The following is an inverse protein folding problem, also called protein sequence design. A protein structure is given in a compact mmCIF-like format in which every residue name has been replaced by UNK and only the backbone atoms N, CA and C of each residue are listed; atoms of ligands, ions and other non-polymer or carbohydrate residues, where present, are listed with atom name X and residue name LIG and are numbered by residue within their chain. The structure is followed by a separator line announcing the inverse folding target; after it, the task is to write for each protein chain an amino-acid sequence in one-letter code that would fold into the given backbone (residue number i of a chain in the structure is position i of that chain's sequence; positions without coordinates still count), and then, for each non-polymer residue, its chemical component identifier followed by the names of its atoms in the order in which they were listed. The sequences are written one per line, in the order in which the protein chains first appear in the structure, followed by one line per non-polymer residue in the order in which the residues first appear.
data_IF_538973364055
#
_entry.id   IF_538973364055
#
_cell.length_a   1.000
_cell.length_b   1.000
_cell.length_c   1.000
_cell.angle_alpha   90.00
_cell.angle_beta   90.00
_cell.angle_gamma   90.00
#
_symmetry.space_group_name_H-M   'P 1'
#
loop_
_entity.id
_entity.type
_entity.pdbx_description
1 polymer ?
#
# COMPACT_ATOMS: atom_id res chain seq x y z
N UNK A 1 95.98 71.80 -30.51
CA UNK A 1 95.59 71.34 -28.55
C UNK A 1 94.14 71.56 -28.50
N UNK A 2 93.46 72.83 -28.39
CA UNK A 2 92.43 72.74 -28.40
C UNK A 2 91.18 72.61 -29.27
N UNK A 3 91.23 71.92 -30.38
CA UNK A 3 90.73 71.04 -31.37
C UNK A 3 90.48 69.64 -30.77
N UNK A 4 91.24 69.26 -30.08
CA UNK A 4 91.75 67.73 -30.06
C UNK A 4 91.13 67.33 -29.36
N UNK A 5 90.95 68.35 -28.09
CA UNK A 5 90.25 68.23 -26.75
C UNK A 5 88.45 68.17 -26.73
N UNK A 6 87.94 68.94 -27.51
CA UNK A 6 86.90 69.51 -28.20
C UNK A 6 86.73 67.68 -28.62
N UNK A 7 86.83 67.58 -29.61
CA UNK A 7 87.08 66.30 -29.97
C UNK A 7 86.74 65.24 -28.93
N UNK A 8 87.66 64.89 -28.35
CA UNK A 8 87.93 63.99 -26.93
C UNK A 8 86.66 64.01 -26.02
N UNK A 9 85.70 65.62 -25.84
CA UNK A 9 84.94 65.65 -25.14
C UNK A 9 83.80 65.22 -25.82
N UNK A 10 83.36 65.69 -27.05
CA UNK A 10 82.40 65.49 -27.41
C UNK A 10 81.81 64.08 -27.85
N UNK A 11 83.12 62.93 -27.72
CA UNK A 11 82.96 61.50 -27.75
C UNK A 11 82.77 61.05 -26.53
N UNK A 12 83.19 61.56 -25.14
CA UNK A 12 83.01 61.07 -24.58
C UNK A 12 81.56 61.33 -24.20
N UNK A 13 81.05 62.55 -23.73
CA UNK A 13 79.09 63.07 -24.16
C UNK A 13 78.71 62.10 -24.84
N UNK A 14 78.80 61.60 -25.90
CA UNK A 14 78.27 61.02 -26.63
C UNK A 14 77.97 59.62 -26.47
N UNK A 15 79.55 58.89 -26.16
CA UNK A 15 79.13 57.69 -25.67
C UNK A 15 78.34 57.83 -24.30
N UNK A 16 78.69 58.26 -23.22
CA UNK A 16 77.59 58.51 -21.80
C UNK A 16 76.63 58.83 -22.24
N UNK A 17 75.80 59.43 -23.49
CA UNK A 17 74.51 59.46 -23.81
C UNK A 17 74.10 58.25 -24.42
N UNK A 18 74.75 57.30 -25.48
CA UNK A 18 74.46 56.13 -25.71
C UNK A 18 74.46 55.38 -24.65
N UNK A 19 75.25 55.28 -23.63
CA UNK A 19 75.43 54.24 -22.53
C UNK A 19 74.05 54.45 -21.48
N UNK A 20 73.68 55.84 -21.38
CA UNK A 20 72.15 56.06 -20.77
C UNK A 20 71.35 55.73 -21.22
N UNK A 21 71.18 55.84 -22.56
CA UNK A 21 69.92 55.19 -23.17
C UNK A 21 69.79 53.98 -22.76
N UNK A 22 70.93 52.96 -23.56
CA UNK A 22 70.59 51.46 -23.69
C UNK A 22 70.61 51.05 -22.07
N UNK A 23 71.03 51.39 -20.77
CA UNK A 23 70.64 51.48 -19.43
C UNK A 23 69.19 51.73 -19.26
N UNK A 24 68.27 52.58 -20.14
CA UNK A 24 66.98 53.37 -19.79
C UNK A 24 66.15 52.33 -20.74
N UNK A 25 66.85 51.92 -21.47
CA UNK A 25 65.90 50.89 -22.22
C UNK A 25 66.17 49.45 -21.63
N UNK A 26 66.97 48.63 -20.86
CA UNK A 26 67.06 47.43 -20.82
C UNK A 26 66.51 47.93 -18.80
N UNK A 27 66.10 49.19 -18.29
CA UNK A 27 64.99 48.95 -17.30
C UNK A 27 64.15 48.81 -17.46
N UNK A 28 63.54 49.40 -18.73
CA UNK A 28 61.86 49.24 -19.47
C UNK A 28 61.26 48.18 -19.42
N UNK A 29 62.87 47.37 -20.18
CA UNK A 29 61.90 45.82 -20.79
C UNK A 29 62.14 45.11 -19.51
N UNK A 30 62.91 44.91 -18.70
CA UNK A 30 62.88 44.34 -17.35
C UNK A 30 61.26 44.61 -16.34
N UNK A 31 60.72 45.82 -16.58
CA UNK A 31 59.86 46.25 -16.14
C UNK A 31 58.74 45.96 -16.57
N UNK A 32 58.64 45.39 -17.88
CA UNK A 32 57.72 45.01 -19.00
C UNK A 32 57.79 43.17 -18.46
N UNK A 33 58.78 42.47 -18.39
CA UNK A 33 59.05 41.46 -18.08
C UNK A 33 58.63 40.96 -16.69
N UNK A 34 58.94 41.94 -16.01
CA UNK A 34 58.24 41.85 -14.79
C UNK A 34 56.19 42.22 -14.26
N UNK A 35 56.22 43.01 -15.15
CA UNK A 35 54.71 42.91 -15.25
C UNK A 35 53.80 42.05 -16.16
N UNK A 36 54.26 41.37 -17.13
CA UNK A 36 54.20 40.16 -17.86
C UNK A 36 53.73 38.86 -16.48
N UNK A 37 55.12 38.90 -16.24
CA UNK A 37 55.27 37.72 -14.94
C UNK A 37 53.98 38.02 -14.01
N UNK A 38 53.77 38.99 -13.41
CA UNK A 38 52.82 38.84 -12.48
C UNK A 38 51.19 39.01 -12.97
N UNK A 39 50.86 39.39 -13.90
CA UNK A 39 49.44 39.28 -14.73
C UNK A 39 49.67 37.42 -15.31
N UNK A 40 50.46 36.83 -15.77
CA UNK A 40 50.56 35.49 -15.45
C UNK A 40 50.06 34.57 -14.16
N UNK A 41 50.66 35.19 -13.08
CA UNK A 41 50.95 34.63 -12.26
C UNK A 41 49.20 35.20 -11.33
N UNK A 42 48.72 36.41 -12.13
CA UNK A 42 47.51 36.35 -11.21
C UNK A 42 46.04 35.53 -11.95
N UNK A 43 46.88 35.53 -13.78
CA UNK A 43 45.51 34.54 -14.37
C UNK A 43 45.43 33.30 -13.81
N UNK A 44 46.49 32.63 -13.52
CA UNK A 44 47.00 31.35 -13.04
C UNK A 44 45.86 30.86 -12.00
N UNK A 45 46.70 32.23 -10.63
CA UNK A 45 45.57 32.21 -9.54
C UNK A 45 44.37 32.35 -9.89
N UNK A 46 43.80 32.92 -10.86
CA UNK A 46 42.11 32.96 -11.08
C UNK A 46 41.57 32.04 -11.55
N UNK A 47 42.39 31.21 -12.58
CA UNK A 47 42.18 29.56 -13.10
C UNK A 47 42.11 28.67 -11.93
N UNK A 48 42.75 28.58 -11.12
CA UNK A 48 42.58 27.74 -10.32
C UNK A 48 41.38 27.84 -9.04
N UNK A 49 41.59 29.73 -8.73
CA UNK A 49 40.03 29.87 -7.65
C UNK A 49 39.01 29.03 -8.86
N UNK A 50 38.68 29.74 -10.28
CA UNK A 50 37.51 29.27 -10.91
C UNK A 50 37.43 27.76 -10.87
N UNK A 51 38.71 27.05 -10.96
CA UNK A 51 37.85 25.33 -10.68
C UNK A 51 37.80 24.72 -9.54
N UNK A 52 37.78 25.57 -8.31
CA UNK A 52 38.09 25.67 -6.71
C UNK A 52 36.77 25.43 -6.66
N UNK A 53 36.05 27.04 -7.53
CA UNK A 53 34.48 27.26 -7.09
C UNK A 53 34.30 26.66 -7.95
N UNK A 54 34.10 25.91 -9.32
CA UNK A 54 33.48 25.06 -10.13
C UNK A 54 33.13 23.64 -9.41
N UNK A 55 34.14 23.20 -8.72
CA UNK A 55 34.22 21.93 -7.72
C UNK A 55 33.24 22.22 -7.03
N UNK A 56 33.39 23.10 -5.95
CA UNK A 56 32.51 23.39 -4.78
C UNK A 56 30.84 23.63 -5.54
N UNK A 57 30.34 24.26 -6.65
CA UNK A 57 29.30 24.64 -7.16
C UNK A 57 28.82 22.83 -7.43
N UNK A 58 29.36 22.39 -8.01
CA UNK A 58 28.93 20.86 -8.70
C UNK A 58 28.38 19.84 -6.90
N UNK A 59 29.64 19.74 -6.65
CA UNK A 59 29.37 19.55 -5.15
C UNK A 59 27.95 19.86 -4.48
N UNK A 60 27.92 21.00 -4.42
CA UNK A 60 26.67 21.95 -3.97
C UNK A 60 25.34 21.22 -4.32
N UNK A 61 25.46 21.23 -5.50
CA UNK A 61 24.10 20.99 -6.91
C UNK A 61 24.07 19.28 -6.19
N UNK A 62 25.18 18.51 -6.10
CA UNK A 62 24.78 16.96 -5.75
C UNK A 62 24.34 17.01 -4.62
N UNK A 63 24.93 17.51 -3.62
CA UNK A 63 24.39 17.47 -2.10
C UNK A 63 23.00 17.81 -2.29
N UNK A 64 22.60 19.01 -2.39
CA UNK A 64 21.04 19.59 -2.70
C UNK A 64 20.29 18.47 -3.45
N UNK A 65 20.43 17.56 -4.63
CA UNK A 65 19.85 16.72 -5.37
C UNK A 65 19.67 15.12 -3.93
N UNK A 66 20.58 15.12 -3.29
CA UNK A 66 20.81 14.03 -2.61
C UNK A 66 19.44 14.53 -1.34
N UNK A 67 19.69 15.75 -0.74
CA UNK A 67 18.42 16.41 0.46
C UNK A 67 17.32 16.25 -0.39
N UNK A 68 17.11 16.74 -1.44
CA UNK A 68 15.54 16.78 -1.92
C UNK A 68 15.17 15.15 -2.65
N UNK A 69 16.13 14.12 -2.51
CA UNK A 69 16.02 12.57 -2.49
C UNK A 69 15.30 12.69 -1.31
N UNK A 70 16.04 12.59 0.08
CA UNK A 70 16.31 12.14 0.85
C UNK A 70 14.86 12.40 1.68
N UNK A 71 14.60 13.96 1.37
CA UNK A 71 13.37 14.79 1.90
C UNK A 71 11.76 14.00 1.30
N UNK A 72 11.76 13.55 -0.21
CA UNK A 72 10.99 13.04 -0.80
C UNK A 72 11.07 11.32 -0.23
N UNK A 73 11.93 10.68 0.26
CA UNK A 73 11.71 9.43 0.84
C UNK A 73 11.24 9.69 2.47
N UNK A 74 12.03 10.80 3.19
CA UNK A 74 10.94 11.07 4.13
C UNK A 74 9.50 11.06 4.11
N UNK A 75 9.34 11.79 3.61
CA UNK A 75 7.37 12.17 3.13
C UNK A 75 6.39 10.70 2.62
N UNK A 76 7.35 9.94 2.25
CA UNK A 76 6.80 8.74 1.80
C UNK A 76 6.88 7.42 2.87
N UNK A 77 8.17 7.57 3.48
CA UNK A 77 8.43 6.83 4.93
C UNK A 77 7.12 7.31 5.71
N UNK A 78 7.11 8.58 6.34
CA UNK A 78 6.12 9.11 7.09
C UNK A 78 4.38 8.65 7.08
N UNK A 79 3.97 8.58 5.48
CA UNK A 79 3.04 8.31 5.04
C UNK A 79 2.61 6.80 5.38
N UNK A 80 3.96 5.84 5.13
CA UNK A 80 3.63 4.83 4.84
C UNK A 80 3.68 4.26 6.53
N UNK A 81 4.06 4.75 7.30
CA UNK A 81 4.31 4.65 8.95
C UNK A 81 3.13 4.77 9.22
N UNK A 82 1.91 5.80 8.96
CA UNK A 82 0.96 6.34 9.79
C UNK A 82 0.07 5.57 9.13
N UNK A 83 -0.36 5.35 7.63
CA UNK A 83 -0.83 4.06 7.12
C UNK A 83 -0.52 2.59 8.09
N UNK A 84 0.60 2.07 8.20
CA UNK A 84 0.82 1.16 9.08
C UNK A 84 0.09 0.89 10.67
N UNK A 85 0.43 2.17 11.17
CA UNK A 85 0.15 2.57 12.38
C UNK A 85 -1.85 2.51 12.48
N UNK A 86 -2.60 2.76 11.42
CA UNK A 86 -3.64 2.53 11.31
C UNK A 86 -4.55 1.48 11.03
N UNK A 87 -3.28 0.63 10.64
CA UNK A 87 -3.66 -0.91 9.68
C UNK A 87 -3.34 -1.78 11.23
N UNK A 88 -2.40 -1.55 11.98
CA UNK A 88 -2.34 -2.21 13.71
C UNK A 88 -3.15 -2.01 14.19
N UNK A 89 -3.43 -0.62 14.39
CA UNK A 89 -4.28 -0.32 15.47
C UNK A 89 -6.40 -0.86 15.03
N UNK A 90 -6.64 -1.02 13.56
CA UNK A 90 -7.51 -1.85 13.27
C UNK A 90 -7.25 -3.29 13.07
N UNK A 91 -5.93 -4.10 13.08
CA UNK A 91 -6.40 -5.42 13.74
C UNK A 91 -6.25 -5.72 15.09
N UNK A 92 -5.87 -4.89 15.80
CA UNK A 92 -6.35 -4.84 17.09
C UNK A 92 -7.54 -4.41 17.77
N UNK A 93 -8.28 -3.96 16.87
CA UNK A 93 -10.04 -4.02 17.34
C UNK A 93 -10.56 -5.17 17.22
N UNK A 94 -9.97 -5.48 15.54
CA UNK A 94 -10.79 -6.95 15.30
C UNK A 94 -10.07 -8.22 15.85
N UNK A 95 -9.38 -8.03 16.62
CA UNK A 95 -9.05 -9.44 17.79
C UNK A 95 -9.74 -8.65 18.89
N UNK A 96 -9.48 -8.18 19.46
CA UNK A 96 -10.59 -7.81 20.71
C UNK A 96 -12.04 -7.97 20.52
N UNK A 97 -12.48 -7.33 19.20
CA UNK A 97 -13.93 -7.62 18.68
C UNK A 97 -14.59 -9.33 18.70
N UNK A 98 -13.71 -9.98 17.67
CA UNK A 98 -14.04 -11.48 18.00
C UNK A 98 -14.18 -12.22 19.06
N UNK A 99 -13.64 -11.64 20.16
CA UNK A 99 -13.62 -12.19 21.32
C UNK A 99 -14.57 -11.97 21.92
N UNK A 100 -15.03 -10.69 21.85
CA UNK A 100 -16.45 -9.79 22.20
C UNK A 100 -17.72 -10.90 21.86
N UNK A 101 -17.42 -10.70 20.34
CA UNK A 101 -18.57 -11.82 19.75
C UNK A 101 -18.66 -13.15 20.61
N UNK A 102 -17.27 -13.68 21.05
CA UNK A 102 -17.80 -15.19 21.59
C UNK A 102 -18.42 -15.16 22.63
N UNK A 103 -18.25 -14.12 23.53
CA UNK A 103 -18.98 -13.71 24.93
C UNK A 103 -20.46 -13.12 24.70
N UNK A 104 -20.57 -12.65 23.70
CA UNK A 104 -22.12 -11.99 23.69
C UNK A 104 -23.07 -13.41 23.21
N UNK A 105 -22.45 -14.34 22.14
CA UNK A 105 -23.06 -15.62 21.91
C UNK A 105 -23.12 -16.59 23.20
N UNK A 106 -22.17 -16.53 23.93
CA UNK A 106 -22.28 -17.33 24.93
C UNK A 106 -23.24 -16.86 26.01
N UNK A 107 -23.17 -15.62 25.80
CA UNK A 107 -24.60 -14.95 26.82
C UNK A 107 -25.77 -15.23 26.11
N UNK A 108 -25.97 -15.53 24.93
CA UNK A 108 -27.46 -15.48 24.52
C UNK A 108 -27.41 -16.91 24.59
N UNK A 109 -26.99 -18.14 24.48
CA UNK A 109 -26.75 -19.32 24.77
C UNK A 109 -27.42 -19.77 26.43
N UNK A 110 -27.01 -19.09 27.18
CA UNK A 110 -27.23 -18.93 28.55
C UNK A 110 -28.76 -18.48 28.55
N UNK A 111 -29.14 -17.49 27.78
CA UNK A 111 -30.43 -16.84 28.07
C UNK A 111 -31.40 -18.13 27.66
N UNK A 112 -31.28 -18.29 26.52
CA UNK A 112 -31.66 -19.30 25.10
C UNK A 112 -32.06 -20.63 26.13
N UNK A 113 -30.95 -21.04 27.23
CA UNK A 113 -31.27 -22.37 27.82
C UNK A 113 -31.68 -22.03 29.18
N UNK A 114 -31.89 -20.67 30.09
CA UNK A 114 -32.71 -20.32 31.10
C UNK A 114 -34.05 -20.51 30.72
N UNK A 115 -34.40 -20.23 29.41
CA UNK A 115 -35.80 -20.49 29.08
C UNK A 115 -36.60 -21.54 28.87
N UNK A 116 -35.68 -22.48 28.33
CA UNK A 116 -36.12 -24.02 28.06
C UNK A 116 -36.38 -24.68 29.48
N UNK A 117 -35.86 -24.38 30.90
CA UNK A 117 -36.14 -24.31 31.75
C UNK A 117 -37.55 -23.72 32.21
N UNK A 118 -38.25 -25.25 32.65
CA UNK A 118 -40.09 -25.07 32.68
C UNK A 118 -39.97 -24.65 34.51
N UNK A 119 -39.64 -23.20 34.18
CA UNK A 119 -39.83 -22.90 35.55
C UNK A 119 -40.44 -21.68 35.98
N UNK A 120 -41.94 -21.74 36.15
CA UNK A 120 -42.88 -20.52 35.86
C UNK A 120 -42.74 -19.79 37.40
N UNK A 121 -41.87 -19.21 37.98
CA UNK A 121 -41.89 -18.48 39.02
C UNK A 121 -42.03 -16.82 38.77
N UNK A 122 -42.74 -16.14 39.66
CA UNK A 122 -42.29 -14.67 39.34
C UNK A 122 -41.34 -14.53 39.61
N UNK A 123 -40.28 -14.79 40.33
CA UNK A 123 -38.71 -14.41 40.62
C UNK A 123 -38.58 -14.72 39.21
N UNK A 124 -38.19 -15.67 38.61
CA UNK A 124 -37.62 -16.20 37.93
C UNK A 124 -37.76 -15.44 36.76
N UNK A 125 -38.82 -15.43 36.36
CA UNK A 125 -39.56 -14.51 34.97
C UNK A 125 -39.07 -13.30 34.95
N UNK A 126 -38.88 -12.26 36.15
CA UNK A 126 -38.14 -11.03 36.81
C UNK A 126 -36.88 -10.79 36.11
N UNK A 127 -36.16 -12.52 36.36
CA UNK A 127 -34.32 -12.38 36.65
C UNK A 127 -34.43 -12.59 35.27
N UNK A 128 -35.10 -13.18 33.95
CA UNK A 128 -34.81 -13.50 32.63
C UNK A 128 -35.15 -12.35 31.82
N UNK A 129 -36.08 -11.46 32.50
CA UNK A 129 -36.57 -10.32 32.02
C UNK A 129 -34.73 -9.17 31.82
N UNK A 130 -34.61 -9.02 33.09
CA UNK A 130 -33.18 -8.05 33.51
C UNK A 130 -32.45 -8.79 32.40
N UNK A 131 -31.78 -9.99 32.57
CA UNK A 131 -30.89 -10.63 31.41
C UNK A 131 -31.28 -10.10 29.84
N UNK A 132 -32.48 -9.95 29.82
CA UNK A 132 -32.79 -9.77 28.22
C UNK A 132 -32.81 -8.32 27.95
N UNK A 133 -32.87 -7.61 28.68
CA UNK A 133 -32.55 -6.01 28.71
C UNK A 133 -31.33 -5.94 28.51
N UNK A 134 -30.46 -6.59 29.50
CA UNK A 134 -28.64 -6.61 29.55
C UNK A 134 -28.34 -6.75 28.05
N UNK A 135 -29.17 -8.18 27.49
CA UNK A 135 -28.66 -8.68 26.26
C UNK A 135 -28.94 -7.58 25.16
N UNK A 136 -30.03 -7.25 25.09
CA UNK A 136 -30.25 -5.87 24.12
C UNK A 136 -29.38 -4.63 24.34
N UNK A 137 -29.16 -4.72 25.58
CA UNK A 137 -28.13 -3.48 25.24
C UNK A 137 -26.67 -3.60 25.03
N UNK A 138 -26.27 -4.83 25.31
CA UNK A 138 -24.78 -5.45 24.61
C UNK A 138 -25.55 -5.11 22.99
N UNK A 139 -26.11 -5.54 22.40
CA UNK A 139 -26.47 -5.96 21.27
C UNK A 139 -26.70 -4.00 20.66
N UNK A 140 -26.79 -2.90 21.32
CA UNK A 140 -26.87 -1.84 21.34
C UNK A 140 -25.30 -1.22 21.13
N UNK A 141 -24.69 -1.63 21.95
CA UNK A 141 -23.20 -1.73 22.31
C UNK A 141 -22.63 -1.95 20.97
N UNK A 142 -22.72 -3.06 20.63
CA UNK A 142 -21.96 -3.71 19.25
C UNK A 142 -22.02 -2.88 18.05
N UNK A 143 -23.47 -2.32 18.10
CA UNK A 143 -23.98 -1.59 17.07
C UNK A 143 -23.57 -0.31 17.06
N UNK A 144 -23.42 0.28 17.91
CA UNK A 144 -22.70 1.48 17.89
C UNK A 144 -21.12 1.41 17.88
N UNK A 145 -20.52 0.60 18.61
CA UNK A 145 -19.16 0.17 17.62
C UNK A 145 -18.81 -0.20 16.40
N UNK A 146 -20.20 -0.18 15.56
CA UNK A 146 -20.69 -0.44 14.33
C UNK A 146 -20.38 -2.54 13.84
N UNK A 147 -20.67 -3.05 14.74
CA UNK A 147 -20.53 -4.18 14.71
C UNK A 147 -21.93 -4.46 14.33
N UNK A 148 -22.10 -5.62 13.21
CA UNK A 148 -23.69 -5.82 13.02
C UNK A 148 -23.76 -7.60 12.51
N UNK A 149 -24.57 -7.94 12.65
CA UNK A 149 -25.02 -9.29 12.13
C UNK A 149 -25.24 -9.47 10.60
N UNK A 150 -24.03 -10.59 10.18
CA UNK A 150 -24.78 -10.83 8.76
C UNK A 150 -26.19 -11.32 8.10
N UNK A 151 -27.32 -10.33 7.83
CA UNK A 151 -28.50 -11.03 7.49
C UNK A 151 -28.09 -11.84 6.13
N UNK A 152 -28.66 -13.32 6.67
CA UNK A 152 -27.96 -14.71 5.90
C UNK A 152 -29.52 -15.50 5.10
N UNK A 153 -30.53 -15.49 5.98
CA UNK A 153 -31.69 -15.60 5.37
C UNK A 153 -32.18 -15.65 3.82
N UNK A 154 -32.20 -16.96 2.80
CA UNK A 154 -33.45 -16.19 1.51
C UNK A 154 -31.82 -15.18 0.84
N UNK A 155 -31.04 -14.92 1.42
CA UNK A 155 -30.06 -14.30 0.09
C UNK A 155 -29.00 -15.45 -0.46
N UNK A 156 -28.57 -15.10 -1.40
CA UNK A 156 -27.58 -15.88 -2.31
C UNK A 156 -26.15 -15.91 -1.31
N UNK A 157 -25.41 -17.25 -1.64
CA UNK A 157 -24.30 -17.12 -0.58
C UNK A 157 -22.91 -15.92 -1.71
N UNK A 158 -22.48 -16.08 -0.64
CA UNK A 158 -21.09 -15.08 -1.08
C UNK A 158 -19.99 -15.36 -0.40
N UNK A 159 -18.94 -15.73 -1.12
CA UNK A 159 -17.41 -16.74 -0.14
C UNK A 159 -17.02 -15.67 0.56
N UNK A 160 -17.33 -14.54 0.50
CA UNK A 160 -17.02 -13.52 1.35
C UNK A 160 -17.47 -13.02 2.73
N UNK A 161 -18.54 -13.40 2.61
CA UNK A 161 -19.46 -13.56 4.13
C UNK A 161 -19.76 -14.40 4.29
N UNK A 162 -19.68 -15.61 3.83
CA UNK A 162 -20.60 -16.98 4.58
C UNK A 162 -19.65 -17.95 3.93
N UNK A 163 -19.83 -18.60 5.24
CA UNK A 163 -18.89 -20.47 5.05
C UNK A 163 -19.96 -21.65 4.66
N UNK A 164 -20.30 -22.33 3.59
CA UNK A 164 -21.08 -23.02 3.47
C UNK A 164 -20.70 -24.36 3.97
N UNK A 165 -21.31 -24.79 4.69
CA UNK A 165 -20.98 -25.92 5.72
C UNK A 165 -21.82 -27.42 5.51
N UNK A 166 -23.07 -27.06 4.31
CA UNK A 166 -24.15 -28.25 4.14
C UNK A 166 -24.72 -28.05 2.99
N UNK A 167 -25.02 -28.56 2.02
CA UNK A 167 -25.47 -28.51 0.65
C UNK A 167 -26.84 -29.29 1.10
N UNK A 168 -28.20 -28.56 0.52
CA UNK A 168 -29.66 -29.57 0.98
C UNK A 168 -30.37 -29.03 -0.38
N UNK A 169 -30.89 -30.73 -0.21
CA UNK A 169 -31.38 -30.80 -1.96
C UNK A 169 -33.24 -29.96 -1.38
N UNK A 170 -33.26 -28.77 -2.52
CA UNK A 170 -34.57 -28.49 -2.01
C UNK A 170 -34.72 -27.83 -3.79
N UNK A 171 -36.08 -27.99 -4.46
CA UNK A 171 -36.71 -27.63 -5.59
C UNK A 171 -37.34 -26.47 -5.55
N UNK A 172 -37.67 -26.05 -4.28
CA UNK A 172 -38.52 -24.73 -3.97
C UNK A 172 -37.85 -23.19 -4.29
N UNK A 173 -36.39 -23.09 -3.96
CA UNK A 173 -35.56 -22.01 -3.67
C UNK A 173 -34.38 -22.25 -4.79
N UNK A 174 -34.14 -21.44 -5.42
CA UNK A 174 -33.05 -21.47 -6.63
C UNK A 174 -31.89 -21.60 -6.16
N UNK A 175 -30.65 -22.30 -6.62
CA UNK A 175 -29.79 -22.83 -6.46
C UNK A 175 -28.35 -21.67 -5.83
N UNK A 176 -27.74 -22.52 -4.98
CA UNK A 176 -27.18 -21.37 -3.61
C UNK A 176 -27.56 -20.46 -2.77
N UNK A 177 -28.61 -20.69 -2.61
CA UNK A 177 -29.99 -19.87 -1.80
C UNK A 177 -29.79 -19.89 -0.11
N UNK A 178 -29.24 -19.80 0.70
CA UNK A 178 -28.71 -19.53 2.12
C UNK A 178 -30.73 -19.99 2.62
N UNK A 179 -30.93 -21.01 3.24
CA UNK A 179 -31.98 -21.48 3.44
C UNK A 179 -32.02 -21.97 5.10
N UNK A 180 -30.57 -21.93 6.03
CA UNK A 180 -30.74 -21.96 7.31
C UNK A 180 -29.01 -21.30 7.88
N UNK A 181 -29.27 -20.99 8.98
CA UNK A 181 -27.79 -20.06 9.59
C UNK A 181 -27.67 -21.20 10.61
N UNK A 182 -26.36 -21.84 10.52
CA UNK A 182 -26.25 -22.58 11.43
C UNK A 182 -25.65 -21.91 12.61
N UNK A 183 -25.07 -21.10 12.20
CA UNK A 183 -23.87 -19.42 13.50
C UNK A 183 -24.12 -18.25 12.47
N UNK A 184 -24.14 -17.42 13.67
CA UNK A 184 -24.56 -16.07 13.03
C UNK A 184 -23.16 -15.48 12.59
N UNK A 185 -23.44 -14.96 11.65
CA UNK A 185 -21.68 -14.04 10.85
C UNK A 185 -21.99 -12.79 11.56
N UNK A 186 -20.70 -12.07 11.67
CA UNK A 186 -20.60 -10.54 11.95
C UNK A 186 -19.52 -10.02 11.29
N UNK A 187 -20.13 -8.18 10.99
CA UNK A 187 -19.30 -7.65 10.14
C UNK A 187 -19.07 -6.24 11.22
N UNK A 188 -18.00 -5.86 10.82
CA UNK A 188 -17.15 -4.56 11.54
C UNK A 188 -17.16 -3.48 10.39
N UNK A 189 -17.65 -2.34 10.57
CA UNK A 189 -18.14 -1.35 9.52
C UNK A 189 -16.98 -0.28 10.20
N UNK A 190 -15.93 -0.01 9.61
CA UNK A 190 -14.71 0.90 10.05
C UNK A 190 -15.07 1.46 8.53
N UNK A 191 -14.69 2.99 8.81
CA UNK A 191 -14.06 4.07 7.70
C UNK A 191 -15.19 3.37 6.50
N UNK A 192 -16.69 3.27 6.34
CA UNK A 192 -17.25 2.98 5.46
C UNK A 192 -16.45 1.76 4.55
N UNK A 193 -15.81 0.81 5.33
CA UNK A 193 -15.66 -0.10 4.71
C UNK A 193 -16.33 -1.69 5.56
N UNK A 194 -16.62 -2.55 5.22
CA UNK A 194 -16.98 -3.63 5.43
C UNK A 194 -16.66 -4.35 5.96
N UNK A 195 -15.99 -5.01 6.77
CA UNK A 195 -14.94 -6.30 7.42
C UNK A 195 -15.51 -7.11 8.05
N UNK A 196 -15.36 -8.18 7.24
CA UNK A 196 -15.69 -9.50 8.28
C UNK A 196 -14.72 -10.02 9.23
N UNK A 197 -15.61 -10.21 10.78
CA UNK A 197 -15.21 -10.39 11.15
C UNK A 197 -15.06 -12.15 11.63
N UNK A 198 -15.97 -12.60 11.50
CA UNK A 198 -16.57 -14.14 11.55
C UNK A 198 -17.02 -14.13 10.05
N UNK A 199 -17.32 -15.59 9.17
CA UNK A 199 -18.13 -15.51 8.30
C UNK A 199 -19.32 -16.12 9.06
N UNK A 200 -20.89 -16.01 8.54
CA UNK A 200 -21.79 -16.86 8.84
C UNK A 200 -21.94 -18.26 8.62
N UNK A 201 -21.89 -19.19 8.75
CA UNK A 201 -22.08 -20.47 8.49
C UNK A 201 -23.28 -20.71 8.28
N UNK A 202 -23.63 -21.15 7.02
CA UNK A 202 -24.93 -21.66 6.55
C UNK A 202 -25.14 -22.62 5.69
N UNK A 203 -26.03 -23.11 5.58
CA UNK A 203 -26.80 -24.17 4.79
C UNK A 203 -27.42 -23.35 3.40
N UNK A 204 -27.00 -23.88 2.54
CA UNK A 204 -27.38 -23.51 0.99
C UNK A 204 -28.25 -24.83 -0.46
N UNK A 205 -29.22 -24.40 -0.79
CA UNK A 205 -29.77 -25.17 -1.36
C UNK A 205 -29.03 -25.80 -2.61
N UNK A 206 -29.09 -27.14 -3.03
CA UNK A 206 -28.75 -27.35 -4.19
C UNK A 206 -29.79 -27.84 -4.50
N UNK A 207 -30.14 -27.59 -6.57
CA UNK A 207 -30.92 -27.73 -7.40
C UNK A 207 -30.97 -29.41 -7.72
N UNK A 208 -32.04 -29.87 -7.75
CA UNK A 208 -31.94 -31.74 -7.99
C UNK A 208 -32.58 -31.43 -9.67
N UNK A 209 -33.12 -30.25 -10.00
CA UNK A 209 -33.78 -30.12 -11.42
C UNK A 209 -32.56 -30.62 -12.67
N UNK A 210 -31.14 -30.11 -12.26
CA UNK A 210 -30.19 -30.31 -12.99
C UNK A 210 -29.96 -32.01 -13.39
N UNK A 211 -29.67 -32.20 -12.45
CA UNK A 211 -29.48 -34.00 -12.26
C UNK A 211 -30.78 -34.88 -12.38
N UNK A 212 -31.57 -34.48 -12.81
CA UNK A 212 -33.06 -35.06 -13.55
C UNK A 212 -32.89 -35.01 -14.80
N UNK A 213 -32.60 -33.70 -15.65
CA UNK A 213 -32.49 -33.48 -16.90
C UNK A 213 -31.43 -34.05 -17.31
N UNK A 214 -30.28 -34.34 -16.69
CA UNK A 214 -28.92 -34.62 -17.20
C UNK A 214 -29.44 -36.43 -17.28
N UNK A 215 -29.82 -36.90 -16.10
CA UNK A 215 -30.57 -38.31 -16.04
C UNK A 215 -31.45 -38.62 -17.42
N UNK A 216 -32.51 -38.15 -17.25
CA UNK A 216 -33.26 -38.23 -18.13
C UNK A 216 -32.65 -37.90 -19.94
N UNK A 217 -31.84 -37.35 -19.67
CA UNK A 217 -30.98 -37.42 -21.68
C UNK A 217 -30.24 -38.67 -21.27
N UNK A 218 -29.60 -38.90 -20.20
CA UNK A 218 -28.44 -40.12 -20.15
C UNK A 218 -29.66 -41.65 -20.48
N UNK A 219 -30.33 -41.50 -20.07
CA UNK A 219 -31.37 -42.66 -20.43
C UNK A 219 -32.14 -42.73 -21.46
N UNK A 220 -32.13 -41.64 -22.21
CA UNK A 220 -32.98 -41.56 -23.63
C UNK A 220 -31.48 -41.83 -24.71
N UNK A 221 -30.42 -41.37 -24.65
CA UNK A 221 -29.28 -41.67 -25.09
C UNK A 221 -28.94 -43.16 -24.79
N UNK A 222 -29.37 -43.91 -24.16
CA UNK A 222 -28.73 -45.10 -23.59
C UNK A 222 -29.87 -46.12 -24.37
N UNK A 223 -31.30 -45.36 -24.21
CA UNK A 223 -32.18 -46.61 -24.66
C UNK A 223 -32.38 -46.05 -26.89
N UNK A 224 -31.66 -45.18 -26.81
CA UNK A 224 -31.40 -45.15 -28.44
C UNK A 224 -30.26 -45.77 -29.24
N UNK A 225 -29.23 -45.81 -28.27
CA UNK A 225 -28.25 -47.12 -28.65
C UNK A 225 -29.00 -47.98 -28.51
N UNK A 226 -29.66 -48.80 -27.82
CA UNK A 226 -30.06 -50.13 -27.69
C UNK A 226 -31.09 -50.33 -28.63
N UNK A 227 -31.87 -49.70 -29.44
CA UNK A 227 -32.40 -49.38 -30.52
C UNK A 227 -32.36 -49.64 -31.45
N UNK A 228 -30.88 -48.76 -31.39
CA UNK A 228 -30.15 -49.16 -32.82
C UNK A 228 -29.56 -50.09 -33.25
N UNK A 229 -28.80 -50.87 -32.05
CA UNK A 229 -28.02 -52.38 -31.47
C UNK A 229 -28.96 -53.28 -32.04
N UNK A 230 -30.24 -53.22 -31.81
CA UNK A 230 -31.37 -54.38 -31.80
C UNK A 230 -32.03 -54.33 -33.22
N UNK A 231 -31.44 -53.43 -33.81
CA UNK A 231 -32.37 -53.19 -35.62
C UNK A 231 -31.42 -53.61 -36.50
N UNK A 232 -30.06 -53.98 -36.10
CA UNK A 232 -28.93 -54.23 -36.71
C UNK A 232 -28.90 -55.77 -36.81
N UNK A 233 -29.52 -56.40 -35.55
CA UNK A 233 -29.31 -57.82 -35.95
C UNK A 233 -30.46 -58.63 -36.72
N UNK A 234 -31.98 -57.75 -36.54
CA UNK A 234 -32.61 -59.01 -37.58
C UNK A 234 -32.60 -58.39 -39.28
N UNK A 235 -31.82 -57.71 -39.89
CA UNK A 235 -31.45 -56.92 -40.95
C UNK A 235 -30.38 -57.95 -42.07
N UNK A 236 -30.01 -58.85 -41.36
CA UNK A 236 -28.63 -59.67 -41.72
C UNK A 236 -28.86 -61.00 -42.38
N UNK A 237 -29.96 -61.35 -43.09
CA UNK A 237 -30.29 -62.82 -43.42
C UNK A 237 -30.20 -62.76 -44.79
#
# INVERSE_FOLDING_TARGET
MEKEEIKKELTEEKKTEDNTKEEIEEIVDLAREVKLSEEELIKEAIQEKNKQIAELQEKNKELNKQLLYLKAEFDNFRKRVEKEKQHKFLLGKISVFEKIIYLYEMFKVAIESLQKINLETKDFSKVLEGLNILYKEFENFLAREGITKIECLDKRVNPQFHEVVEFVENDTKEEDTIIEVISDGYIFVYNNEEIVLRPAKVKVTKSTKKKNAIKEKTDFDENLQNVEENNIEEGGG
#
